data_IF_743661719500
#
_entry.id   IF_743661719500
#
_cell.length_a   1.000
_cell.length_b   1.000
_cell.length_c   1.000
_cell.angle_alpha   90.00
_cell.angle_beta   90.00
_cell.angle_gamma   90.00
#
_symmetry.space_group_name_H-M   'P 1'
#
loop_
_entity.id
_entity.type
_entity.pdbx_description
1 polymer ?
#
# COMPACT_ATOMS: atom_id res chain seq x y z
N UNK A 1 -9.06 2.42 -6.07
CA UNK A 1 -9.01 3.41 -4.26
C UNK A 1 -7.97 2.90 -3.55
N UNK A 2 -7.81 4.20 -3.01
CA UNK A 2 -6.65 3.63 -2.02
C UNK A 2 -6.86 1.75 -1.04
N UNK A 3 -6.10 1.30 -1.06
CA UNK A 3 -6.31 0.13 -0.42
C UNK A 3 -6.21 0.57 1.29
N UNK A 4 -5.37 1.13 2.02
CA UNK A 4 -5.00 1.78 3.41
C UNK A 4 -5.95 2.75 4.09
N UNK A 5 -6.41 4.15 3.39
CA UNK A 5 -7.44 5.29 3.75
C UNK A 5 -8.84 4.97 2.99
N UNK A 6 -9.17 4.24 1.94
CA UNK A 6 -10.36 4.02 1.19
C UNK A 6 -10.93 5.43 0.58
N UNK A 7 -9.94 6.35 0.11
CA UNK A 7 -10.45 7.80 -0.46
C UNK A 7 -9.95 7.66 -2.06
N UNK A 8 -10.67 7.75 -2.89
CA UNK A 8 -10.31 7.67 -4.35
C UNK A 8 -8.54 8.44 -4.69
N UNK A 9 -8.27 8.17 -5.70
CA UNK A 9 -6.49 8.30 -6.43
C UNK A 9 -6.80 9.99 -6.17
N UNK A 10 -5.51 10.77 -5.95
CA UNK A 10 -5.93 12.42 -5.97
C UNK A 10 -6.01 12.74 -6.98
N UNK A 11 -5.71 12.22 -8.20
CA UNK A 11 -6.01 12.63 -9.89
C UNK A 11 -5.83 11.23 -10.73
N UNK A 12 -6.30 11.70 -11.98
CA UNK A 12 -6.03 10.40 -12.71
C UNK A 12 -5.20 11.01 -13.88
N UNK A 13 -4.14 9.74 -14.39
CA UNK A 13 -3.22 10.13 -15.15
C UNK A 13 -3.67 10.45 -16.72
N UNK A 14 -2.56 10.89 -17.11
CA UNK A 14 -2.66 10.93 -19.10
C UNK A 14 -3.90 10.12 -19.84
N UNK A 15 -3.84 8.68 -19.22
CA UNK A 15 -4.59 7.93 -19.90
C UNK A 15 -5.98 7.44 -19.53
N UNK A 16 -5.70 8.50 -18.32
CA UNK A 16 -7.88 8.45 -17.80
C UNK A 16 -7.73 7.42 -16.36
N UNK A 17 -6.33 7.10 -16.17
CA UNK A 17 -6.36 5.63 -15.14
C UNK A 17 -6.37 6.69 -13.64
N UNK A 18 -6.52 5.61 -12.36
CA UNK A 18 -6.38 6.57 -11.35
C UNK A 18 -4.92 6.62 -10.55
N UNK A 19 -4.49 7.48 -10.35
CA UNK A 19 -2.98 7.66 -9.59
C UNK A 19 -3.13 6.80 -8.25
N UNK A 20 -2.23 5.55 -8.24
CA UNK A 20 -1.88 5.15 -7.14
C UNK A 20 -0.50 4.31 -7.40
N UNK A 21 0.50 4.35 -6.54
CA UNK A 21 1.39 3.55 -6.07
C UNK A 21 1.76 2.32 -5.19
N UNK A 22 2.29 1.44 -5.98
CA UNK A 22 2.34 -0.02 -5.22
C UNK A 22 3.45 -0.04 -4.28
N UNK A 23 2.82 -0.47 -3.31
CA UNK A 23 3.81 -0.71 -2.00
C UNK A 23 4.12 -2.43 -1.73
N UNK A 24 5.29 -2.76 -1.48
CA UNK A 24 5.86 -4.31 -0.80
C UNK A 24 5.73 -3.74 0.21
N UNK A 25 4.86 -4.92 1.20
CA UNK A 25 4.30 -4.28 2.36
C UNK A 25 5.61 -4.71 3.78
N UNK A 26 6.36 -6.22 3.25
CA UNK A 26 7.82 -6.55 3.32
C UNK A 26 8.74 -5.76 2.05
N UNK A 27 9.42 -4.95 2.50
CA UNK A 27 10.32 -4.57 1.41
C UNK A 27 11.45 -5.19 0.85
N UNK A 28 11.22 -5.58 -0.79
CA UNK A 28 12.30 -6.57 -1.29
C UNK A 28 13.28 -6.46 -0.77
N UNK A 29 13.92 -5.50 -0.70
CA UNK A 29 15.73 -5.56 0.02
C UNK A 29 15.69 -6.16 1.36
N UNK A 30 14.58 -6.05 2.03
CA UNK A 30 14.57 -7.05 3.58
C UNK A 30 13.87 -8.20 3.02
N UNK A 31 13.98 -8.94 1.49
CA UNK A 31 13.74 -10.63 1.13
C UNK A 31 11.79 -10.66 1.32
N UNK A 32 11.31 -9.65 1.14
CA UNK A 32 9.85 -9.82 0.67
C UNK A 32 9.71 -10.55 -0.74
N UNK A 33 8.50 -11.38 -0.46
CA UNK A 33 7.96 -11.35 -2.09
C UNK A 33 7.93 -10.34 -3.05
N UNK A 34 7.91 -10.30 -4.20
CA UNK A 34 7.15 -9.27 -5.49
C UNK A 34 6.05 -10.37 -6.12
N UNK A 35 5.07 -10.27 -5.11
CA UNK A 35 3.72 -11.00 -5.19
C UNK A 35 2.80 -10.24 -5.18
N UNK A 36 1.53 -10.63 -5.44
CA UNK A 36 0.51 -9.55 -4.82
C UNK A 36 -0.13 -9.99 -3.58
N UNK A 37 0.51 -10.66 -2.83
CA UNK A 37 0.16 -10.97 -1.69
C UNK A 37 0.87 -10.60 -0.61
N UNK A 38 1.88 -9.55 -1.37
CA UNK A 38 3.33 -8.78 -0.44
C UNK A 38 2.75 -7.59 -1.01
N UNK A 39 2.34 -7.39 -1.56
CA UNK A 39 1.98 -5.79 -2.33
C UNK A 39 0.48 -5.46 -2.51
N UNK A 40 0.75 -3.81 -2.07
CA UNK A 40 -1.01 -2.86 -1.64
C UNK A 40 -0.80 -1.83 -2.74
N UNK A 41 -1.86 -1.14 -3.27
CA UNK A 41 -2.08 -0.01 -4.15
C UNK A 41 -2.44 0.98 -3.12
N UNK A 42 -1.79 2.41 -2.99
CA UNK A 42 -1.58 3.20 -2.02
C UNK A 42 -2.12 4.75 -2.63
N UNK A 43 -2.50 5.54 -1.88
CA UNK A 43 -2.23 6.83 -2.48
C UNK A 43 -0.74 7.60 -1.92
N UNK A 44 0.11 8.36 -2.65
CA UNK A 44 1.05 8.97 -2.26
C UNK A 44 1.02 9.39 -1.29
N UNK A 45 0.06 9.84 -0.50
CA UNK A 45 0.27 10.26 1.02
C UNK A 45 0.14 9.12 2.34
N UNK A 46 -0.65 7.95 1.62
CA UNK A 46 -0.18 6.53 2.30
C UNK A 46 0.89 5.81 2.65
N UNK A 47 1.79 5.76 0.90
CA UNK A 47 2.85 4.92 0.74
C UNK A 47 3.68 5.58 1.36
N UNK A 48 3.86 7.13 1.12
CA UNK A 48 4.66 8.11 2.30
C UNK A 48 4.72 7.60 3.62
N UNK A 49 3.48 7.65 3.97
CA UNK A 49 3.30 7.16 5.61
C UNK A 49 3.71 5.84 6.00
N UNK A 50 3.81 4.93 5.22
CA UNK A 50 4.04 3.15 5.41
C UNK A 50 5.66 3.51 5.42
N UNK A 51 5.90 4.43 4.95
CA UNK A 51 7.98 4.63 5.04
C UNK A 51 8.75 5.32 6.31
N UNK A 52 7.55 6.34 6.54
CA UNK A 52 8.23 7.41 7.76
C UNK A 52 7.49 7.99 8.78
N UNK A 53 5.82 7.49 8.88
CA UNK A 53 4.71 8.16 10.04
C UNK A 53 4.92 7.23 11.20
N UNK A 54 5.43 7.80 12.55
CA UNK A 54 5.11 7.27 13.90
C UNK A 54 3.74 6.28 13.86
N UNK A 55 3.02 6.31 13.29
CA UNK A 55 2.50 4.74 13.15
C UNK A 55 2.40 4.18 12.18
N UNK A 56 3.13 4.38 11.11
CA UNK A 56 3.13 2.84 10.32
C UNK A 56 3.30 1.66 10.74
N UNK A 57 3.33 0.88 11.38
CA UNK A 57 3.25 -0.55 12.17
C UNK A 57 1.53 -0.56 12.42
N UNK A 58 0.72 0.10 12.33
CA UNK A 58 -0.56 0.63 12.88
C UNK A 58 -1.83 0.67 11.64
N UNK A 59 -0.94 0.84 10.58
CA UNK A 59 -1.12 1.14 9.29
C UNK A 59 -1.00 -0.34 8.62
N UNK A 60 0.22 -0.78 8.75
CA UNK A 60 0.42 -2.12 7.98
C UNK A 60 -0.17 -3.18 9.05
N UNK A 61 -0.51 -2.94 9.85
CA UNK A 61 -1.62 -4.09 10.86
C UNK A 61 -2.98 -3.50 9.87
N UNK A 62 -3.58 -3.07 10.04
CA UNK A 62 -4.76 -2.30 9.15
C UNK A 62 -4.74 -2.80 7.83
N UNK A 63 -3.90 -3.20 6.96
CA UNK A 63 -3.82 -3.55 5.76
C UNK A 63 -4.47 -4.93 6.13
N UNK A 64 -3.08 -5.84 6.65
CA UNK A 64 -3.41 -7.00 7.30
C UNK A 64 -4.74 -7.42 7.36
N UNK A 65 -5.13 -6.93 8.62
CA UNK A 65 -7.06 -7.03 9.15
C UNK A 65 -7.81 -7.40 7.58
N UNK A 66 -7.64 -6.02 7.18
CA UNK A 66 -8.63 -5.78 6.11
C UNK A 66 -8.95 -6.11 4.37
N UNK A 67 -7.83 -6.97 4.10
CA UNK A 67 -7.17 -7.17 3.05
C UNK A 67 -6.99 -8.74 3.04
N UNK A 68 -7.75 -9.48 2.86
CA UNK A 68 -8.02 -11.19 2.55
C UNK A 68 -6.48 -11.82 2.06
N UNK A 69 -5.88 -10.86 0.82
CA UNK A 69 -5.18 -11.83 0.28
C UNK A 69 -3.78 -11.44 0.42
N UNK A 70 -3.65 -10.47 1.70
CA UNK A 70 -2.48 -10.12 1.92
C UNK A 70 -1.78 -11.46 2.95
N UNK A 71 -0.50 -12.05 2.56
CA UNK A 71 0.09 -12.81 3.24
C UNK A 71 1.25 -12.27 4.20
N UNK A 72 1.21 -12.52 5.83
CA UNK A 72 2.52 -11.90 6.59
C UNK A 72 3.59 -12.49 6.39
N UNK A 73 4.95 -12.59 5.77
CA UNK A 73 6.14 -12.77 5.46
C UNK A 73 7.34 -12.49 6.33
#
# INVERSE_FOLDING_TARGET
MCECCRNPAPFAQADGLPFLEVHHLKYLANGGSDTVENAAALCPNCHRAMHYAVNKNALLEKLYQTIPRLVRE
#
